data_IF_497915975450
#
_entry.id   IF_497915975450
#
_cell.length_a   1.000
_cell.length_b   1.000
_cell.length_c   1.000
_cell.angle_alpha   90.00
_cell.angle_beta   90.00
_cell.angle_gamma   90.00
#
_symmetry.space_group_name_H-M   'P 1'
#
loop_
_entity.id
_entity.type
_entity.pdbx_description
1 polymer ?
#
# COMPACT_ATOMS: atom_id res chain seq x y z
N UNK A 1 -27.92 -7.28 33.81
CA UNK A 1 -26.95 -6.13 34.28
C UNK A 1 -26.27 -5.97 32.74
N UNK A 2 -26.65 -4.71 32.43
CA UNK A 2 -26.27 -4.57 31.44
C UNK A 2 -24.61 -3.33 31.09
N UNK A 3 -23.37 -4.27 31.48
CA UNK A 3 -22.29 -3.86 31.00
C UNK A 3 -21.80 -3.99 29.81
N UNK A 4 -22.38 -2.91 28.83
CA UNK A 4 -21.98 -2.33 27.26
C UNK A 4 -21.25 -1.29 27.28
N UNK A 5 -21.28 -0.50 28.43
CA UNK A 5 -20.63 0.96 28.31
C UNK A 5 -19.20 0.71 28.89
N UNK A 6 -18.00 1.09 28.19
CA UNK A 6 -16.72 1.02 28.46
C UNK A 6 -16.82 2.11 29.56
N UNK A 7 -16.06 2.04 30.81
CA UNK A 7 -15.20 3.03 31.27
C UNK A 7 -13.93 3.44 31.15
N UNK A 8 -13.13 4.55 31.57
CA UNK A 8 -11.98 5.09 31.30
C UNK A 8 -11.21 4.08 31.79
N UNK A 9 -11.48 3.09 32.34
CA UNK A 9 -10.37 1.87 32.96
C UNK A 9 -10.15 1.20 32.22
N UNK A 10 -11.16 0.94 31.00
CA UNK A 10 -11.88 -1.03 30.51
C UNK A 10 -11.02 -1.18 29.56
N UNK A 11 -10.22 -0.41 29.05
CA UNK A 11 -9.43 -0.40 27.61
C UNK A 11 -8.02 -0.12 28.00
N UNK A 12 -7.89 -1.11 29.03
CA UNK A 12 -6.56 -1.59 29.68
C UNK A 12 -6.23 -3.03 28.96
N UNK A 13 -5.50 -3.38 27.96
CA UNK A 13 -5.39 -4.89 27.87
C UNK A 13 -3.98 -5.22 28.84
N UNK A 14 -4.53 -6.68 28.94
CA UNK A 14 -3.27 -7.60 29.65
C UNK A 14 -2.22 -7.25 29.61
N UNK A 15 -1.09 -7.27 30.38
CA UNK A 15 0.73 -6.51 30.18
C UNK A 15 1.06 -7.85 29.17
N UNK A 16 0.69 -9.17 28.57
CA UNK A 16 1.63 -9.64 27.91
C UNK A 16 0.72 -9.51 26.10
N UNK A 17 -0.79 -8.70 26.32
CA UNK A 17 -1.15 -8.22 25.00
C UNK A 17 -0.74 -7.24 24.19
N UNK A 18 -0.52 -5.81 25.80
CA UNK A 18 0.11 -4.77 25.44
C UNK A 18 1.74 -5.16 24.91
N UNK A 19 2.38 -5.91 25.14
CA UNK A 19 3.95 -6.10 25.05
C UNK A 19 3.85 -7.09 23.56
N UNK A 20 2.42 -7.82 23.15
CA UNK A 20 2.67 -8.35 22.09
C UNK A 20 2.23 -7.01 20.85
N UNK A 21 1.25 -5.86 21.29
CA UNK A 21 1.16 -5.06 20.62
C UNK A 21 2.52 -4.15 20.02
N UNK A 22 3.82 -4.02 21.34
CA UNK A 22 4.71 -2.80 21.34
C UNK A 22 5.58 -3.92 19.82
N UNK A 23 5.80 -5.01 20.42
CA UNK A 23 6.70 -6.05 19.81
C UNK A 23 6.61 -6.08 17.99
N UNK A 24 5.18 -6.16 17.84
CA UNK A 24 4.40 -6.09 16.77
C UNK A 24 4.90 -4.84 15.74
N UNK A 25 4.91 -3.58 16.61
CA UNK A 25 4.53 -2.04 16.06
C UNK A 25 6.21 -1.93 15.98
N UNK A 26 6.73 -2.45 16.76
CA UNK A 26 8.68 -2.83 16.58
C UNK A 26 9.29 -2.81 15.49
N UNK A 27 8.92 -4.18 15.18
CA UNK A 27 9.03 -5.20 13.95
C UNK A 27 8.38 -4.37 12.60
N UNK A 28 6.88 -3.61 12.86
CA UNK A 28 7.01 -2.99 11.29
C UNK A 28 7.63 -1.77 11.32
N UNK A 29 7.85 -1.32 12.50
CA UNK A 29 9.00 0.08 12.39
C UNK A 29 10.27 -0.66 11.92
N UNK A 30 11.17 -1.51 12.21
CA UNK A 30 12.72 -1.68 11.52
C UNK A 30 12.17 -2.40 10.70
N UNK A 31 10.98 -3.44 9.64
CA UNK A 31 11.10 -3.90 8.39
C UNK A 31 10.85 -3.14 7.68
N UNK A 32 9.89 -2.20 7.99
CA UNK A 32 9.33 -1.22 7.06
C UNK A 32 9.90 -0.06 6.51
N UNK A 33 11.27 0.39 7.96
CA UNK A 33 12.49 1.27 7.32
C UNK A 33 13.16 0.64 6.48
N UNK A 34 13.69 -0.40 6.75
CA UNK A 34 14.90 -1.27 5.78
C UNK A 34 14.13 -1.55 4.59
N UNK A 35 12.95 -2.16 4.40
CA UNK A 35 12.47 -3.02 3.28
C UNK A 35 11.88 -1.33 2.58
N UNK A 36 11.61 0.00 3.06
CA UNK A 36 10.72 0.77 1.90
C UNK A 36 12.19 2.13 1.74
N UNK A 37 12.91 2.38 2.62
CA UNK A 37 14.11 2.19 2.40
C UNK A 37 15.36 2.16 1.50
N UNK A 38 15.29 1.11 1.13
CA UNK A 38 16.18 0.07 0.40
C UNK A 38 15.09 0.16 -1.16
N UNK A 39 13.99 0.28 -0.79
CA UNK A 39 12.84 0.49 -2.11
C UNK A 39 13.19 1.63 -3.14
N UNK A 40 13.03 2.51 -2.28
CA UNK A 40 13.38 3.57 -2.52
C UNK A 40 14.62 4.39 -3.23
N UNK A 41 15.54 3.66 -2.63
CA UNK A 41 17.36 3.81 -3.11
C UNK A 41 16.90 3.53 -4.29
N UNK A 42 16.89 2.05 -4.39
CA UNK A 42 16.16 0.83 -5.84
C UNK A 42 16.15 1.95 -6.81
N UNK A 43 14.49 2.16 -6.50
CA UNK A 43 13.59 3.15 -7.35
C UNK A 43 14.27 4.27 -8.01
N UNK A 44 15.25 4.80 -7.18
CA UNK A 44 15.81 6.22 -7.71
C UNK A 44 16.69 6.35 -8.40
N UNK A 45 17.70 5.48 -7.60
CA UNK A 45 19.19 5.57 -7.76
C UNK A 45 20.05 3.96 -8.79
N UNK A 46 18.94 2.77 -8.66
CA UNK A 46 19.83 1.87 -9.54
C UNK A 46 19.11 2.25 -10.84
N UNK A 47 17.59 2.45 -10.90
CA UNK A 47 17.17 2.01 -12.55
C UNK A 47 17.18 3.30 -13.30
N UNK A 48 17.18 3.18 -14.76
CA UNK A 48 17.69 4.00 -15.83
C UNK A 48 16.36 4.48 -16.05
N UNK A 49 15.43 4.14 -16.49
CA UNK A 49 14.13 4.74 -16.81
C UNK A 49 13.40 4.67 -15.58
N UNK A 50 12.80 5.80 -16.18
CA UNK A 50 11.24 5.97 -15.12
C UNK A 50 9.77 5.31 -15.87
N UNK A 51 8.81 4.18 -15.27
CA UNK A 51 8.21 4.04 -15.77
C UNK A 51 7.02 4.64 -14.93
N UNK A 52 5.92 4.40 -15.21
CA UNK A 52 4.56 4.66 -14.49
C UNK A 52 4.37 3.87 -12.91
N UNK A 53 4.74 2.44 -13.30
CA UNK A 53 4.57 1.88 -12.09
C UNK A 53 5.28 2.26 -10.83
N UNK A 54 6.88 2.61 -11.44
CA UNK A 54 7.86 2.90 -10.50
C UNK A 54 7.69 4.66 -9.79
N UNK A 55 7.00 5.15 -10.46
CA UNK A 55 6.39 6.55 -9.84
C UNK A 55 5.41 6.39 -8.64
N UNK A 56 4.36 5.41 -9.33
CA UNK A 56 3.16 4.95 -8.15
C UNK A 56 4.31 4.33 -6.88
N UNK A 57 5.35 3.38 -7.18
CA UNK A 57 5.84 2.79 -6.13
C UNK A 57 6.96 3.67 -5.05
N UNK A 58 7.41 4.35 -5.91
CA UNK A 58 8.11 5.42 -5.15
C UNK A 58 7.40 6.57 -4.18
N UNK A 59 6.23 6.81 -4.78
CA UNK A 59 5.31 7.76 -3.85
C UNK A 59 4.77 6.65 -2.98
N UNK A 60 4.52 5.70 -2.95
CA UNK A 60 4.18 4.81 -1.96
C UNK A 60 5.29 4.38 -0.94
N UNK A 61 6.24 4.22 -1.24
CA UNK A 61 7.53 3.85 -0.50
C UNK A 61 7.88 5.23 0.46
N UNK A 62 7.86 6.18 -0.24
CA UNK A 62 7.92 8.01 0.63
C UNK A 62 6.61 8.01 1.80
N UNK A 63 5.14 7.63 1.55
CA UNK A 63 4.06 7.67 2.36
C UNK A 63 4.34 6.75 3.51
N UNK A 64 4.86 5.71 3.03
CA UNK A 64 5.18 4.57 3.79
C UNK A 64 6.55 4.99 5.09
N UNK A 65 7.46 5.41 4.71
CA UNK A 65 8.54 6.34 5.35
C UNK A 65 8.23 7.10 6.00
N UNK A 66 7.09 8.47 5.91
CA UNK A 66 6.09 9.55 6.29
C UNK A 66 5.83 8.69 7.91
N UNK A 67 4.90 7.41 7.49
CA UNK A 67 4.13 6.85 8.80
C UNK A 67 5.09 6.19 9.56
N UNK A 68 5.65 5.69 9.16
CA UNK A 68 7.12 4.99 10.03
C UNK A 68 8.15 5.99 10.90
N UNK A 69 8.13 7.01 10.08
CA UNK A 69 8.83 8.43 11.02
C UNK A 69 7.54 8.92 12.30
N UNK A 70 6.48 8.49 12.30
CA UNK A 70 5.33 8.86 13.08
C UNK A 70 5.08 7.74 14.62
N UNK A 71 5.73 6.47 14.00
CA UNK A 71 5.18 5.37 14.71
C UNK A 71 6.42 5.44 16.37
N UNK A 72 8.01 6.29 16.30
CA UNK A 72 8.05 6.25 17.61
C UNK A 72 7.30 7.00 18.26
N UNK A 73 7.41 8.52 18.11
CA UNK A 73 6.26 9.49 18.35
C UNK A 73 4.78 8.48 18.68
N UNK A 74 3.77 8.06 17.85
CA UNK A 74 2.85 7.35 19.07
C UNK A 74 2.86 6.41 19.94
N UNK A 75 3.88 5.62 19.97
CA UNK A 75 4.74 4.55 21.07
C UNK A 75 4.48 5.50 22.52
N UNK A 76 5.27 6.17 22.17
CA UNK A 76 5.76 7.59 23.38
C UNK A 76 4.82 8.40 24.35
N UNK A 77 3.63 8.58 23.14
CA UNK A 77 2.33 9.27 23.15
C UNK A 77 1.68 8.31 24.21
N UNK A 78 1.04 6.89 23.21
CA UNK A 78 0.95 5.68 24.03
C UNK A 78 1.05 5.75 25.25
N UNK A 79 2.20 5.40 25.41
CA UNK A 79 3.03 5.34 26.94
C UNK A 79 2.64 6.33 28.11
N UNK A 80 2.85 7.01 27.46
CA UNK A 80 3.04 8.64 28.76
C UNK A 80 1.54 9.15 28.43
N UNK A 81 0.86 8.92 27.81
CA UNK A 81 -0.80 9.64 27.97
C UNK A 81 -0.43 11.13 28.03
N UNK A 82 0.10 11.15 26.76
CA UNK A 82 0.40 13.11 26.21
C UNK A 82 -1.03 13.49 25.88
N UNK A 83 -0.71 14.97 26.17
CA UNK A 83 -1.58 15.57 26.04
C UNK A 83 -2.28 16.15 25.08
N UNK A 84 -3.30 16.77 23.83
CA UNK A 84 -3.46 17.18 22.71
C UNK A 84 -2.13 18.04 22.19
N UNK A 85 -1.12 17.76 21.57
CA UNK A 85 0.15 18.92 21.28
C UNK A 85 -0.18 18.67 19.68
N UNK A 86 -0.12 19.99 19.02
CA UNK A 86 0.16 20.07 17.91
C UNK A 86 0.94 18.66 17.00
N UNK A 87 2.07 18.14 17.67
CA UNK A 87 2.83 17.47 17.06
C UNK A 87 2.30 16.07 17.04
N UNK A 88 0.95 15.69 18.46
CA UNK A 88 0.16 14.68 18.20
C UNK A 88 -0.44 14.52 17.13
N UNK A 89 -1.09 15.78 16.82
CA UNK A 89 -2.32 16.20 15.49
C UNK A 89 -1.72 15.78 14.28
N UNK A 90 -0.31 16.15 14.06
CA UNK A 90 0.55 16.37 13.02
C UNK A 90 0.79 14.76 12.62
N UNK A 91 1.08 14.23 13.54
CA UNK A 91 1.47 12.46 13.73
C UNK A 91 0.32 11.71 13.46
N UNK A 92 -0.79 12.32 14.03
CA UNK A 92 -2.17 11.17 13.64
C UNK A 92 -2.50 11.92 12.20
N UNK A 93 -2.43 12.58 12.04
CA UNK A 93 -2.41 13.40 10.37
C UNK A 93 -1.99 12.96 9.16
N UNK A 94 -0.39 12.51 9.72
CA UNK A 94 0.42 11.94 9.02
C UNK A 94 -0.12 10.36 8.57
N UNK A 95 -0.48 9.36 9.85
CA UNK A 95 -0.86 8.48 9.85
C UNK A 95 -1.75 7.62 9.37
N UNK A 96 -3.11 9.31 9.23
CA UNK A 96 -4.49 8.48 8.17
C UNK A 96 -3.97 9.01 6.80
N UNK A 97 -3.03 10.07 6.93
CA UNK A 97 -2.68 10.43 5.15
C UNK A 97 -2.14 9.21 4.82
N UNK A 98 -1.24 8.57 5.41
CA UNK A 98 -0.28 7.17 4.83
C UNK A 98 -1.34 5.98 4.49
N UNK A 99 -2.56 6.14 5.14
CA UNK A 99 -3.80 5.02 5.41
C UNK A 99 -4.51 5.30 4.27
N UNK A 100 -5.26 6.28 3.63
CA UNK A 100 -5.40 7.08 2.50
C UNK A 100 -4.59 7.22 1.49
N UNK A 101 -3.50 7.40 1.12
CA UNK A 101 -2.30 7.32 0.21
C UNK A 101 -1.92 6.09 -0.16
N UNK A 102 -1.80 5.19 0.47
CA UNK A 102 -2.00 3.84 0.13
C UNK A 102 -2.70 3.22 -0.67
N UNK A 103 -4.21 3.29 0.27
CA UNK A 103 -5.58 2.89 -0.70
C UNK A 103 -5.28 3.30 -1.89
N UNK A 104 -5.34 4.40 -2.03
CA UNK A 104 -5.36 4.95 -3.45
C UNK A 104 -4.37 4.66 -4.65
N UNK A 105 -3.03 4.80 -4.14
CA UNK A 105 -1.62 4.18 -4.74
C UNK A 105 -1.85 2.93 -5.06
N UNK A 106 -2.13 1.95 -4.47
CA UNK A 106 -2.92 0.58 -4.98
C UNK A 106 -3.73 0.35 -5.68
N UNK A 107 -4.87 1.10 -5.74
CA UNK A 107 -5.98 1.39 -6.25
C UNK A 107 -5.32 1.99 -7.97
N UNK A 108 -4.59 3.19 -7.62
CA UNK A 108 -4.02 3.52 -9.43
C UNK A 108 -3.04 2.08 -9.80
N UNK A 109 -2.21 1.70 -9.25
CA UNK A 109 -1.71 0.65 -9.62
C UNK A 109 -2.25 -0.21 -10.20
N UNK A 110 -3.59 -0.82 -10.08
CA UNK A 110 -4.51 -2.26 -9.95
C UNK A 110 -4.73 -1.11 -11.14
N UNK A 111 -5.31 -0.35 -11.70
CA UNK A 111 -6.09 0.31 -12.59
C UNK A 111 -5.02 0.60 -14.09
N UNK A 112 -3.75 1.36 -13.87
CA UNK A 112 -2.44 0.93 -14.41
C UNK A 112 -2.17 -0.55 -15.23
N UNK A 113 -2.20 -1.57 -14.19
CA UNK A 113 -1.90 -2.71 -15.32
C UNK A 113 -3.28 -3.18 -15.69
N UNK A 114 -4.62 -2.69 -15.31
CA UNK A 114 -5.84 -3.25 -15.66
C UNK A 114 -5.76 -2.67 -17.47
N UNK A 115 -5.48 -1.32 -17.29
CA UNK A 115 -5.12 -0.77 -18.39
C UNK A 115 -4.38 -1.31 -19.49
N UNK A 116 -2.89 -1.40 -19.51
CA UNK A 116 -1.68 -2.65 -20.03
C UNK A 116 -2.29 -3.35 -20.37
N UNK A 117 -2.99 -4.49 -19.91
CA UNK A 117 -3.46 -5.96 -20.25
C UNK A 117 -4.37 -5.45 -21.00
N UNK A 118 -5.43 -4.82 -20.92
CA UNK A 118 -6.86 -4.64 -21.65
C UNK A 118 -6.60 -3.89 -22.86
N UNK A 119 -6.21 -2.87 -22.77
CA UNK A 119 -6.60 -1.77 -23.82
C UNK A 119 -4.55 -1.15 -24.39
N UNK A 120 -3.90 -2.02 -24.60
CA UNK A 120 -2.57 -1.45 -24.91
C UNK A 120 -2.40 -0.64 -25.76
N UNK A 121 -3.12 -0.56 -27.14
CA UNK A 121 -2.61 0.07 -28.12
C UNK A 121 -3.84 1.74 -27.58
N UNK A 122 -4.71 1.79 -27.11
CA UNK A 122 -5.36 2.63 -26.50
C UNK A 122 -4.88 3.61 -25.32
N UNK A 123 -3.86 2.92 -24.05
CA UNK A 123 -3.17 3.05 -23.84
C UNK A 123 -1.92 4.03 -23.71
N UNK A 124 -1.30 3.70 -25.02
CA UNK A 124 -0.06 4.02 -25.01
C UNK A 124 0.31 5.73 -25.81
N UNK A 125 -0.48 6.21 -25.74
CA UNK A 125 -0.01 7.51 -25.57
C UNK A 125 -0.74 8.57 -24.05
N UNK A 126 -1.51 7.63 -23.03
CA UNK A 126 -2.09 8.21 -22.10
C UNK A 126 -1.22 7.28 -20.91
N UNK A 127 -0.42 6.49 -21.24
CA UNK A 127 0.80 6.09 -20.34
C UNK A 127 2.16 6.69 -20.42
N UNK A 128 2.29 7.36 -19.42
CA UNK A 128 3.58 8.19 -19.46
C UNK A 128 4.02 8.41 -18.07
N UNK A 129 5.15 7.98 -17.82
CA UNK A 129 5.79 8.11 -15.93
C UNK A 129 5.37 9.91 -15.70
N UNK A 130 5.23 11.29 -16.34
CA UNK A 130 4.45 12.31 -16.29
C UNK A 130 3.10 12.44 -16.26
N UNK A 131 2.13 11.63 -16.62
CA UNK A 131 1.04 11.54 -16.21
C UNK A 131 0.67 10.60 -14.72
N UNK A 132 1.23 9.91 -14.61
CA UNK A 132 1.67 8.57 -13.34
C UNK A 132 1.96 9.83 -12.04
N UNK A 133 2.97 10.69 -12.23
CA UNK A 133 3.52 11.64 -11.51
C UNK A 133 2.06 13.16 -11.17
N UNK A 134 1.77 13.14 -12.23
CA UNK A 134 0.63 14.16 -11.79
C UNK A 134 -0.69 13.35 -11.33
N UNK A 135 -0.89 12.21 -11.49
CA UNK A 135 -2.01 11.55 -10.60
C UNK A 135 -1.71 11.15 -9.40
N UNK A 136 -0.44 11.20 -9.15
CA UNK A 136 0.25 11.07 -7.70
C UNK A 136 -0.05 12.73 -6.97
N UNK A 137 0.34 13.49 -7.26
CA UNK A 137 0.54 14.87 -7.20
C UNK A 137 -1.47 15.46 -6.50
N UNK A 138 -2.49 14.70 -7.71
CA UNK A 138 -3.54 15.05 -7.45
C UNK A 138 -4.13 13.82 -6.11
N UNK A 139 -3.41 13.56 -6.39
CA UNK A 139 -3.34 11.93 -4.67
C UNK A 139 -3.46 12.83 -3.40
N UNK A 140 -1.95 12.93 -3.90
CA UNK A 140 -1.39 13.86 -2.41
C UNK A 140 -2.41 14.78 -2.31
N UNK A 141 -2.97 15.88 -3.44
CA UNK A 141 -3.25 17.29 -2.84
C UNK A 141 -5.08 16.95 -2.05
N UNK A 142 -5.33 16.13 -2.73
CA UNK A 142 -6.81 15.32 -2.63
C UNK A 142 -6.53 14.42 -1.06
N UNK A 143 -5.85 14.39 -0.76
CA UNK A 143 -5.31 13.17 0.68
C UNK A 143 -5.39 14.15 1.52
N UNK A 144 -4.10 15.16 1.66
CA UNK A 144 -3.82 15.83 2.68
C UNK A 144 -4.71 17.26 2.33
N UNK A 145 -5.00 17.72 1.61
CA UNK A 145 -6.14 18.52 1.10
C UNK A 145 -7.40 18.36 2.05
N UNK A 146 -7.89 16.87 1.96
CA UNK A 146 -8.96 16.78 3.24
C UNK A 146 -8.53 16.40 4.04
N UNK A 147 -7.62 16.34 4.70
CA UNK A 147 -7.29 16.36 6.41
C UNK A 147 -7.08 17.50 6.75
N UNK A 148 -6.26 18.65 5.98
CA UNK A 148 -6.04 19.69 6.49
C UNK A 148 -7.93 20.50 6.25
N UNK A 149 -8.24 20.26 5.72
CA UNK A 149 -10.06 20.71 5.99
C UNK A 149 -10.70 20.22 7.03
N UNK A 150 -10.65 18.75 7.17
CA UNK A 150 -11.14 18.17 8.52
C UNK A 150 -10.49 18.88 9.82
N UNK A 151 -9.07 19.11 9.76
CA UNK A 151 -8.34 19.68 10.97
C UNK A 151 -8.89 21.20 11.09
N UNK A 152 -9.20 21.92 9.79
CA UNK A 152 -9.96 23.68 10.21
C UNK A 152 -10.97 23.62 10.60
N UNK A 153 -11.95 22.89 9.93
CA UNK A 153 -13.28 22.80 10.31
C UNK A 153 -13.63 22.12 11.37
N UNK A 154 -12.83 22.07 11.83
CA UNK A 154 -12.92 21.84 14.16
C UNK A 154 -13.74 20.39 13.87
N UNK A 155 -14.30 19.79 12.78
CA UNK A 155 -15.03 18.36 12.79
C UNK A 155 -13.63 17.09 13.69
N UNK A 156 -13.21 18.09 14.97
CA UNK A 156 -12.78 17.03 15.89
C UNK A 156 -13.51 16.49 17.39
N UNK A 157 -14.07 15.53 16.93
CA UNK A 157 -14.92 15.22 17.95
C UNK A 157 -14.06 14.32 18.84
N UNK A 158 -13.89 14.50 19.87
CA UNK A 158 -12.88 14.27 20.65
C UNK A 158 -11.54 13.92 20.96
N UNK A 159 -10.81 14.45 21.69
CA UNK A 159 -8.99 14.45 22.38
C UNK A 159 -8.17 14.29 21.44
N UNK A 160 -7.06 14.60 20.49
CA UNK A 160 -6.40 14.42 19.98
C UNK A 160 -5.18 13.86 20.97
N UNK A 161 -5.40 12.58 20.81
CA UNK A 161 -4.10 11.32 20.82
C UNK A 161 -4.85 9.96 20.51
N UNK A 162 -3.83 8.70 20.20
CA UNK A 162 -4.18 7.64 19.99
C UNK A 162 -5.14 6.98 20.74
N UNK A 163 -5.47 7.80 22.02
CA UNK A 163 -6.67 7.06 22.57
C UNK A 163 -7.98 7.39 22.65
N UNK A 164 -8.16 6.74 22.07
CA UNK A 164 -10.20 6.62 21.86
C UNK A 164 -10.93 8.00 21.41
N UNK A 165 -11.44 7.94 20.03
CA UNK A 165 -12.64 8.86 19.68
C UNK A 165 -13.94 8.53 20.54
N UNK A 166 -14.32 9.34 21.73
CA UNK A 166 -15.55 9.22 22.20
C UNK A 166 -16.97 9.93 20.96
N UNK A 167 -16.76 10.47 20.23
CA UNK A 167 -17.79 10.92 19.30
C UNK A 167 -17.37 11.11 17.86
N UNK A 168 -16.51 10.73 17.24
CA UNK A 168 -16.68 10.59 15.44
C UNK A 168 -17.85 10.88 14.73
N UNK A 169 -18.06 12.01 14.22
CA UNK A 169 -18.91 12.04 13.20
C UNK A 169 -19.31 11.36 12.54
N UNK A 170 -21.12 10.72 12.09
CA UNK A 170 -21.42 9.89 11.46
C UNK A 170 -21.00 10.32 9.88
N UNK A 171 -20.62 11.43 9.16
CA UNK A 171 -20.21 12.43 8.35
C UNK A 171 -18.49 11.54 7.96
N UNK A 172 -17.51 11.98 8.98
CA UNK A 172 -16.56 11.25 9.20
C UNK A 172 -15.97 10.02 8.71
N UNK A 173 -16.96 9.03 9.48
CA UNK A 173 -17.14 7.53 9.00
C UNK A 173 -17.24 7.41 7.64
N UNK A 174 -18.76 8.49 7.41
CA UNK A 174 -19.05 7.92 6.10
C UNK A 174 -18.19 8.25 4.47
N UNK A 175 -17.63 9.49 4.77
CA UNK A 175 -16.45 9.78 3.72
C UNK A 175 -15.03 8.72 4.16
N UNK A 176 -14.48 7.83 5.22
CA UNK A 176 -13.73 7.00 5.52
C UNK A 176 -14.11 5.68 4.74
N UNK A 177 -15.45 5.37 5.01
CA UNK A 177 -16.19 4.17 4.19
C UNK A 177 -16.14 4.59 2.86
N UNK A 178 -17.08 5.65 2.22
CA UNK A 178 -16.37 5.78 1.10
C UNK A 178 -15.19 6.10 0.11
N UNK A 179 -14.21 6.53 1.12
CA UNK A 179 -12.72 6.81 0.36
C UNK A 179 -11.90 5.14 0.61
N UNK A 180 -12.78 4.03 1.14
CA UNK A 180 -12.24 2.70 1.24
C UNK A 180 -12.84 1.68 -0.07
N UNK A 181 -14.56 1.94 -0.14
CA UNK A 181 -15.29 0.85 -0.81
C UNK A 181 -15.23 1.36 -2.04
N UNK A 182 -15.27 2.54 -2.59
CA UNK A 182 -14.98 2.63 -3.90
C UNK A 182 -13.24 2.20 -4.24
N UNK A 183 -12.75 2.30 -4.03
CA UNK A 183 -10.96 2.04 -4.10
C UNK A 183 -10.92 0.88 -4.35
N UNK A 184 -11.62 -0.31 -3.02
CA UNK A 184 -12.27 -1.66 -3.03
C UNK A 184 -12.86 -2.11 -4.06
N UNK A 185 -13.78 -1.66 -4.82
CA UNK A 185 -14.79 -2.00 -5.91
C UNK A 185 -13.80 -2.23 -7.33
N UNK A 186 -13.14 -0.98 -7.47
CA UNK A 186 -12.04 -0.24 -8.53
C UNK A 186 -11.16 -1.38 -8.72
N UNK A 187 -10.55 -2.33 -7.37
CA UNK A 187 -9.53 -2.92 -7.41
C UNK A 187 -9.84 -4.29 -7.32
N UNK A 188 -10.98 -4.54 -7.23
CA UNK A 188 -11.87 -6.00 -7.06
C UNK A 188 -12.25 -5.25 -8.98
N UNK A 189 -12.65 -4.83 -9.48
CA UNK A 189 -13.02 -4.76 -11.28
C UNK A 189 -11.97 -4.97 -11.61
N UNK A 190 -10.71 -4.42 -11.72
CA UNK A 190 -9.35 -4.14 -12.11
C UNK A 190 -8.67 -5.53 -12.11
N UNK A 191 -8.98 -6.55 -11.06
CA UNK A 191 -8.06 -7.57 -10.98
C UNK A 191 -8.96 -8.97 -11.42
N UNK A 192 -10.12 -8.45 -11.59
CA UNK A 192 -11.25 -9.63 -12.22
C UNK A 192 -10.53 -9.76 -14.09
N UNK A 193 -11.04 -8.33 -14.26
CA UNK A 193 -10.41 -8.54 -16.04
C UNK A 193 -9.13 -8.67 -15.88
N UNK A 194 -8.09 -8.33 -15.22
CA UNK A 194 -6.79 -8.98 -15.64
C UNK A 194 -6.73 -10.19 -15.48
N UNK A 195 -7.48 -10.97 -14.56
CA UNK A 195 -7.65 -12.54 -14.50
C UNK A 195 -8.28 -13.50 -15.51
N UNK A 196 -9.16 -12.61 -15.89
CA UNK A 196 -10.26 -13.43 -17.14
C UNK A 196 -9.18 -12.72 -18.38
N UNK A 197 -8.60 -12.13 -18.48
CA UNK A 197 -7.59 -11.74 -19.77
C UNK A 197 -6.60 -12.51 -20.27
N UNK A 198 -6.26 -13.30 -18.84
CA UNK A 198 -4.96 -14.55 -18.89
C UNK A 198 -6.11 -15.57 -19.26
N UNK A 199 -7.23 -15.89 -19.05
CA UNK A 199 -7.94 -17.31 -19.71
C UNK A 199 -8.76 -16.94 -20.48
N UNK A 200 -8.84 -15.99 -21.17
CA UNK A 200 -8.78 -16.13 -22.71
C UNK A 200 -8.73 -16.05 -23.84
N UNK A 201 -6.64 -16.30 -23.87
CA UNK A 201 -6.21 -15.61 -24.69
C UNK A 201 -5.29 -17.11 -25.50
N UNK A 202 -5.35 -17.31 -26.32
CA UNK A 202 -4.62 -18.36 -27.56
C UNK A 202 -3.50 -18.23 -26.66
N UNK A 203 -2.96 -20.06 -26.47
CA UNK A 203 -1.97 -20.65 -25.87
C UNK A 203 -0.61 -20.36 -27.02
N UNK A 204 -0.71 -19.83 -28.14
CA UNK A 204 0.28 -19.41 -29.03
C UNK A 204 1.11 -18.55 -28.88
N UNK A 205 0.81 -17.67 -28.15
CA UNK A 205 1.39 -15.96 -27.98
C UNK A 205 2.59 -16.21 -26.45
N UNK A 206 3.46 -17.01 -26.06
CA UNK A 206 4.09 -17.00 -25.41
C UNK A 206 4.88 -16.05 -24.47
N UNK A 207 4.80 -15.12 -25.33
CA UNK A 207 5.59 -13.55 -24.82
C UNK A 207 4.92 -12.82 -24.06
N UNK A 208 3.65 -12.65 -24.86
CA UNK A 208 2.64 -11.88 -24.42
C UNK A 208 1.71 -12.12 -22.68
N UNK A 209 1.56 -14.15 -22.90
CA UNK A 209 1.42 -14.45 -21.56
C UNK A 209 1.93 -14.85 -20.50
N UNK A 210 3.63 -14.25 -20.64
CA UNK A 210 4.78 -14.25 -19.50
C UNK A 210 3.97 -12.37 -18.90
N UNK A 211 4.28 -11.56 -19.69
CA UNK A 211 3.74 -10.15 -19.16
C UNK A 211 2.80 -10.22 -18.43
N UNK A 212 1.64 -10.89 -18.78
CA UNK A 212 0.18 -10.80 -18.19
C UNK A 212 0.11 -11.79 -16.96
N UNK A 213 0.63 -12.43 -16.72
CA UNK A 213 0.98 -13.83 -15.92
C UNK A 213 1.67 -12.64 -14.24
N UNK A 214 2.65 -12.25 -14.97
CA UNK A 214 3.41 -11.03 -13.85
C UNK A 214 2.81 -10.26 -13.32
N UNK A 215 1.53 -9.52 -14.85
CA UNK A 215 0.78 -8.45 -13.87
C UNK A 215 -0.23 -8.94 -13.28
N UNK A 216 -0.54 -10.14 -13.75
CA UNK A 216 -1.72 -10.86 -12.79
C UNK A 216 -1.03 -11.40 -11.29
N UNK A 217 -0.24 -11.59 -11.23
CA UNK A 217 0.59 -12.24 -10.06
C UNK A 217 0.63 -10.59 -9.04
N UNK A 218 1.27 -9.61 -9.71
CA UNK A 218 1.41 -8.50 -9.14
C UNK A 218 -0.36 -7.91 -8.01
N UNK A 219 -1.21 -7.74 -9.15
CA UNK A 219 -2.55 -7.05 -9.09
C UNK A 219 -2.92 -8.50 -7.73
N UNK A 220 -3.10 -9.22 -7.93
CA UNK A 220 -3.51 -10.59 -6.93
C UNK A 220 -2.61 -10.30 -6.01
N UNK A 221 -1.56 -9.67 -5.58
CA UNK A 221 -1.15 -9.55 -4.48
C UNK A 221 -1.51 -8.36 -3.91
N UNK A 222 -1.54 -7.46 -4.56
CA UNK A 222 -2.09 -5.88 -3.87
C UNK A 222 -3.39 -6.27 -3.78
N UNK A 223 -4.42 -7.14 -4.46
CA UNK A 223 -5.83 -7.66 -3.89
C UNK A 223 -5.57 -8.16 -2.05
N UNK A 224 -4.59 -9.11 -2.62
CA UNK A 224 -4.70 -9.66 -0.65
C UNK A 224 -4.12 -8.69 0.13
N UNK A 225 -3.08 -8.24 -0.15
CA UNK A 225 -2.24 -6.98 1.27
C UNK A 225 -3.50 -5.84 0.96
N UNK A 226 -4.24 -5.48 0.35
CA UNK A 226 -5.48 -4.57 0.56
C UNK A 226 -6.54 -4.89 1.55
N UNK A 227 -6.99 -6.57 0.97
CA UNK A 227 -7.86 -7.01 1.71
C UNK A 227 -7.88 -7.26 3.10
N UNK A 228 -6.29 -8.10 3.41
CA UNK A 228 -5.98 -7.89 4.97
C UNK A 228 -5.53 -6.88 5.88
N UNK A 229 -4.47 -6.16 4.96
CA UNK A 229 -4.38 -4.67 6.10
C UNK A 229 -5.64 -4.00 5.97
N UNK A 230 -6.62 -3.37 5.37
CA UNK A 230 -7.70 -2.43 5.22
C UNK A 230 -8.39 -2.76 5.02
N UNK A 231 -9.24 -4.11 4.78
CA UNK A 231 -11.12 -4.49 5.01
C UNK A 231 -11.38 -4.88 6.12
N UNK A 232 -10.43 -5.14 7.27
CA UNK A 232 -10.87 -5.70 8.77
C UNK A 232 -11.42 -3.99 9.12
N UNK A 233 -10.44 -3.14 9.16
CA UNK A 233 -11.16 -2.10 10.01
C UNK A 233 -12.11 -1.29 9.26
N UNK A 234 -12.64 -1.38 8.44
CA UNK A 234 -13.20 -0.39 7.38
C UNK A 234 -14.81 -1.54 7.54
N UNK A 235 -14.87 -2.73 7.90
CA UNK A 235 -15.72 -3.85 8.28
C UNK A 235 -15.92 -3.31 9.76
N UNK A 236 -15.18 -3.07 10.51
CA UNK A 236 -15.15 -2.52 11.84
C UNK A 236 -16.15 -1.62 12.08
N UNK A 237 -15.92 -0.91 11.49
CA UNK A 237 -15.97 1.00 11.03
C UNK A 237 -17.65 0.89 10.77
N UNK A 238 -18.08 0.10 9.94
CA UNK A 238 -19.25 0.14 9.27
C UNK A 238 -20.05 -0.79 10.01
N UNK A 239 -20.00 -1.63 10.73
CA UNK A 239 -20.68 -2.45 11.62
C UNK A 239 -20.93 -1.16 13.55
N UNK A 240 -20.30 0.03 13.47
CA UNK A 240 -20.03 1.21 14.11
C UNK A 240 -21.17 2.05 14.03
N UNK A 241 -21.15 2.13 12.46
CA UNK A 241 -22.21 3.23 12.05
C UNK A 241 -23.67 2.47 12.21
N UNK A 242 -23.67 1.48 11.24
CA UNK A 242 -24.83 0.25 11.30
C UNK A 242 -25.35 -0.16 12.60
N UNK A 243 -24.75 -0.01 13.58
CA UNK A 243 -25.19 -0.46 15.18
C UNK A 243 -25.60 0.80 16.24
N UNK A 244 -24.67 1.94 15.78
CA UNK A 244 -25.00 3.35 16.88
C UNK A 244 -24.27 2.76 17.80
N UNK A 245 -23.51 1.62 18.06
CA UNK A 245 -23.57 1.47 19.65
C UNK A 245 -21.56 1.31 19.82
N UNK A 246 -21.49 2.51 20.96
CA UNK A 246 -20.25 2.62 21.26
C UNK A 246 -19.53 1.42 22.02
N UNK A 247 -19.46 0.29 21.93
CA UNK A 247 -19.59 -0.93 22.55
C UNK A 247 -18.02 -1.32 23.18
N UNK A 248 -17.48 -1.96 24.09
CA UNK A 248 -15.63 -2.19 24.18
C UNK A 248 -15.36 -3.08 23.00
N UNK A 249 -16.63 -3.73 22.27
CA UNK A 249 -16.01 -4.77 21.33
C UNK A 249 -15.23 -3.82 20.34
N UNK A 250 -16.37 -3.56 19.84
CA UNK A 250 -16.10 -2.53 18.92
C UNK A 250 -14.68 -1.51 18.59
N UNK A 251 -15.22 -1.15 20.16
CA UNK A 251 -13.57 -0.29 20.56
C UNK A 251 -12.28 -1.09 20.39
N UNK A 252 -11.94 -2.59 21.02
CA UNK A 252 -11.16 -3.03 20.91
C UNK A 252 -10.90 -4.00 19.80
N UNK A 253 -11.56 -4.22 18.73
CA UNK A 253 -11.56 -4.43 17.45
C UNK A 253 -11.25 -3.37 16.27
N UNK A 254 -11.32 -2.32 16.93
CA UNK A 254 -11.35 -0.57 15.75
C UNK A 254 -9.57 -0.97 16.04
N UNK A 255 -8.99 -1.13 17.20
CA UNK A 255 -7.39 -1.07 17.73
C UNK A 255 -7.11 -2.07 17.28
N UNK A 256 -6.94 -3.21 17.47
CA UNK A 256 -6.01 -4.74 16.64
C UNK A 256 -6.00 -4.22 14.93
N UNK A 257 -7.79 -3.92 14.77
CA UNK A 257 -7.24 -4.02 12.66
C UNK A 257 -6.75 -2.59 12.79
N UNK A 258 -6.85 -1.44 13.23
CA UNK A 258 -5.74 -0.63 12.95
C UNK A 258 -4.47 -0.87 13.09
N UNK A 259 -4.21 -1.54 13.69
CA UNK A 259 -2.42 -2.20 13.94
C UNK A 259 -2.17 -3.41 12.41
N UNK A 260 -3.63 -4.04 12.16
CA UNK A 260 -3.23 -5.08 11.56
C UNK A 260 -3.29 -4.17 10.05
N UNK A 261 -3.63 -2.96 9.69
CA UNK A 261 -3.13 -2.20 9.20
C UNK A 261 -2.53 -1.33 8.34
N UNK A 262 -1.50 -1.27 9.73
CA UNK A 262 0.00 -0.76 10.22
C UNK A 262 0.86 -1.63 9.18
N UNK A 263 0.58 -2.85 9.07
CA UNK A 263 1.51 -4.63 8.35
C UNK A 263 1.56 -3.61 6.78
N UNK A 264 0.71 -2.92 6.19
CA UNK A 264 0.71 -2.68 4.70
C UNK A 264 1.91 -2.12 4.40
N UNK A 265 2.67 -1.30 5.19
CA UNK A 265 3.94 -0.47 4.58
C UNK A 265 5.04 -1.87 4.79
N UNK A 266 4.62 -3.07 5.46
CA UNK A 266 5.75 -3.99 5.02
C UNK A 266 5.77 -4.88 3.94
N UNK A 267 4.31 -4.87 3.53
CA UNK A 267 3.47 -5.85 2.76
C UNK A 267 3.89 -5.66 1.49
N UNK A 268 3.95 -4.12 1.52
CA UNK A 268 4.27 -3.64 -0.24
C UNK A 268 5.35 -3.72 -0.57
N UNK A 269 6.19 -4.32 0.36
CA UNK A 269 7.86 -5.50 -0.38
C UNK A 269 7.15 -6.27 -1.23
N UNK A 270 6.17 -6.65 -1.62
CA UNK A 270 5.80 -7.56 -2.05
C UNK A 270 5.93 -6.71 -3.99
N UNK A 271 5.14 -5.80 -3.62
CA UNK A 271 5.14 -5.10 -4.75
C UNK A 271 6.31 -4.62 -5.65
N UNK A 272 7.65 -4.25 -4.43
CA UNK A 272 8.37 -3.76 -4.97
C UNK A 272 9.65 -4.92 -5.75
N UNK A 273 9.09 -6.36 -4.67
CA UNK A 273 9.83 -7.57 -5.61
C UNK A 273 9.32 -8.03 -6.93
N UNK A 274 7.99 -8.04 -7.70
CA UNK A 274 7.85 -8.10 -8.45
C UNK A 274 8.19 -6.76 -9.41
N UNK A 275 8.50 -5.39 -9.44
CA UNK A 275 8.73 -4.60 -10.40
C UNK A 275 10.12 -5.10 -10.22
N UNK A 276 11.35 -5.23 -9.11
CA UNK A 276 12.48 -5.63 -9.27
C UNK A 276 13.02 -6.77 -10.08
N UNK A 277 11.87 -7.92 -10.28
CA UNK A 277 11.90 -9.14 -11.19
C UNK A 277 11.61 -8.79 -12.88
N UNK A 278 10.82 -7.65 -12.79
CA UNK A 278 10.52 -6.83 -14.16
C UNK A 278 11.52 -6.48 -14.48
N UNK A 279 12.35 -5.64 -13.57
CA UNK A 279 13.48 -4.67 -14.43
C UNK A 279 14.11 -5.49 -15.16
N UNK A 280 14.79 -6.73 -14.03
CA UNK A 280 15.85 -7.62 -13.94
C UNK A 280 16.08 -8.39 -15.17
N UNK A 281 14.49 -9.06 -15.43
CA UNK A 281 14.37 -9.38 -16.71
C UNK A 281 14.39 -8.51 -18.14
N UNK A 282 14.17 -7.56 -17.71
CA UNK A 282 14.06 -6.20 -19.14
C UNK A 282 15.35 -6.31 -19.39
N UNK A 283 16.31 -5.44 -18.67
CA UNK A 283 17.98 -5.25 -18.37
C UNK A 283 18.66 -6.73 -19.10
N UNK A 284 18.10 -7.54 -18.52
CA UNK A 284 18.64 -9.51 -19.28
C UNK A 284 18.40 -9.25 -20.99
N UNK A 285 17.05 -9.13 -21.38
CA UNK A 285 17.15 -9.49 -22.71
C UNK A 285 17.67 -7.77 -23.46
N UNK A 286 17.92 -6.97 -22.84
CA UNK A 286 18.70 -5.72 -23.86
C UNK A 286 20.25 -5.86 -23.59
N UNK A 287 20.83 -6.94 -23.40
CA UNK A 287 22.25 -7.46 -23.07
C UNK A 287 22.63 -8.20 -24.14
N UNK A 288 23.92 -8.12 -25.35
CA UNK A 288 24.56 -8.33 -25.87
C UNK A 288 24.19 -9.65 -26.10
N UNK A 289 23.59 -10.35 -27.25
CA UNK A 289 23.62 -12.32 -26.85
C UNK A 289 24.88 -12.81 -26.20
N UNK A 290 25.28 -13.75 -25.50
CA UNK A 290 26.47 -14.60 -25.67
C UNK A 290 27.24 -14.66 -26.99
N UNK A 291 28.49 -14.40 -27.05
CA UNK A 291 29.34 -14.82 -28.07
C UNK A 291 29.32 -16.33 -28.30
N UNK A 292 28.23 -16.63 -29.35
CA UNK A 292 28.49 -18.05 -30.00
C UNK A 292 29.96 -18.64 -30.30
N UNK A 293 30.87 -19.33 -29.63
CA UNK A 293 31.97 -19.57 -29.42
C UNK A 293 31.48 -20.31 -31.14
N UNK A 294 32.82 -19.53 -31.60
CA UNK A 294 33.31 -20.29 -32.89
C UNK A 294 34.04 -21.72 -32.86
N UNK A 295 33.20 -22.47 -32.75
CA UNK A 295 33.88 -23.65 -33.15
C UNK A 295 34.46 -23.35 -34.60
N UNK A 296 36.00 -23.06 -34.47
CA UNK A 296 37.04 -23.03 -35.61
C UNK A 296 37.14 -24.73 -35.54
N UNK A 297 36.76 -25.62 -36.63
CA UNK A 297 37.10 -26.93 -37.27
C UNK A 297 38.41 -26.32 -38.18
N UNK A 298 39.50 -26.39 -38.22
CA UNK A 298 40.63 -26.52 -38.71
C UNK A 298 41.34 -27.85 -38.46
N UNK A 299 40.91 -28.66 -38.95
CA UNK A 299 41.37 -30.05 -39.44
C UNK A 299 41.44 -30.59 -41.07
N UNK A 300 42.16 -29.25 -41.85
CA UNK A 300 42.64 -30.09 -43.01
C UNK A 300 43.77 -28.98 -43.64
N UNK A 301 44.81 -29.13 -43.34
CA UNK A 301 45.91 -28.75 -44.41
C UNK A 301 47.11 -29.37 -43.27
N UNK A 302 47.57 -31.10 -43.27
CA UNK A 302 48.65 -31.22 -43.23
C UNK A 302 48.63 -32.19 -44.89
N UNK A 303 49.42 -31.88 -45.14
CA UNK A 303 50.05 -32.32 -46.46
C UNK A 303 51.77 -32.33 -46.20
N UNK A 304 52.82 -33.10 -46.66
CA UNK A 304 53.63 -33.15 -46.76
C UNK A 304 55.23 -32.70 -45.96
N UNK A 305 55.52 -33.21 -44.96
CA UNK A 305 57.35 -33.07 -44.77
C UNK A 305 57.34 -34.31 -44.22
#
# INVERSE_FOLDING_TARGET
>A
MNNSTCGPGELTWPQPVTSIFYTYTGLVLVLGLLLNSLALWVLCCRMQQWTETRVYMANLAMADLCLLCTLPFMLYSLKNGTTDTPLCQLSQGIYLANRYMSISLIMAIAVDRYMAVRHPMRVRGLRSPRQATAMCMALWVLVVGSLVLRWVLGVQEGGFCFTSPSSQSSNTVIFSLLGFYLPLAVLVFCSLQVVTALGRRPTADSGQVEVTQKAARMVWANLVVFVVCFLPLHVVLTVRVATSLPTCVIRRALYVTSRLSDGNCCLDAICYYYLAKEFREASARAGPPPAKAHKSQESLCATLA
#
